data_IF_908835068034
#
_entry.id   IF_908835068034
#
_cell.length_a   1.000
_cell.length_b   1.000
_cell.length_c   1.000
_cell.angle_alpha   90.00
_cell.angle_beta   90.00
_cell.angle_gamma   90.00
#
_symmetry.space_group_name_H-M   'P 1'
#
loop_
_entity.id
_entity.type
_entity.pdbx_description
1 polymer ?
#
# COMPACT_ATOMS: atom_id res chain seq x y z
N UNK A 1 -8.11 -40.69 58.92
CA UNK A 1 -7.59 -39.41 58.28
C UNK A 1 -8.53 -38.34 57.71
N UNK A 2 -8.82 -37.99 58.51
CA UNK A 2 -8.64 -36.51 59.26
C UNK A 2 -7.03 -36.04 59.66
N UNK A 3 -6.89 -34.73 59.21
CA UNK A 3 -6.28 -33.79 60.12
C UNK A 3 -7.25 -32.23 59.58
N UNK A 4 -7.19 -31.47 60.32
CA UNK A 4 -7.59 -30.08 60.49
C UNK A 4 -6.06 -29.30 61.26
N UNK A 5 -6.30 -28.10 60.90
CA UNK A 5 -5.61 -27.15 61.83
C UNK A 5 -3.82 -26.53 61.01
N UNK A 6 -4.16 -25.43 60.78
CA UNK A 6 -3.88 -24.57 61.87
C UNK A 6 -3.81 -22.68 61.35
N UNK A 7 -4.42 -22.25 61.70
CA UNK A 7 -3.79 -20.60 61.17
C UNK A 7 -2.72 -20.15 62.71
N UNK A 8 -2.04 -19.38 61.57
CA UNK A 8 -1.04 -18.29 62.71
C UNK A 8 -1.11 -17.07 62.25
N UNK A 9 -0.88 -16.09 62.98
CA UNK A 9 -0.92 -14.52 62.90
C UNK A 9 0.44 -14.25 62.74
N UNK A 10 1.23 -13.59 61.89
CA UNK A 10 2.84 -12.86 61.67
C UNK A 10 2.70 -12.22 61.01
N UNK A 11 2.84 -10.39 61.50
CA UNK A 11 3.29 -9.84 62.49
C UNK A 11 4.41 -8.61 61.94
N UNK A 12 3.94 -7.61 61.38
CA UNK A 12 5.20 -6.42 61.47
C UNK A 12 5.95 -7.03 60.64
N UNK A 13 6.33 -6.21 59.33
CA UNK A 13 7.31 -5.36 58.40
C UNK A 13 6.42 -4.21 58.18
N UNK A 14 7.58 -3.14 58.86
CA UNK A 14 8.52 -2.34 58.66
C UNK A 14 9.24 -1.31 57.80
N UNK A 15 8.33 -0.40 57.68
CA UNK A 15 8.99 0.85 57.00
C UNK A 15 9.96 0.51 55.60
N UNK A 16 9.85 1.56 55.36
CA UNK A 16 10.46 2.24 53.54
C UNK A 16 10.33 1.54 52.08
N UNK A 17 8.86 1.71 51.88
CA UNK A 17 8.31 1.90 50.49
C UNK A 17 7.47 3.11 50.17
N UNK A 18 7.37 4.12 51.14
CA UNK A 18 6.79 5.19 50.96
C UNK A 18 6.36 6.01 49.78
N UNK A 19 7.88 6.55 49.28
CA UNK A 19 8.50 6.81 47.91
C UNK A 19 7.47 6.49 46.70
N UNK A 20 8.06 5.69 46.49
CA UNK A 20 7.42 4.43 44.95
C UNK A 20 5.99 4.45 45.14
N UNK A 21 5.10 4.39 45.82
CA UNK A 21 3.82 3.79 45.54
C UNK A 21 2.75 4.85 45.77
N UNK A 22 3.23 6.32 46.65
CA UNK A 22 2.63 7.85 46.37
C UNK A 22 2.57 8.29 45.49
N UNK A 23 3.66 8.32 44.37
CA UNK A 23 4.11 8.08 43.07
C UNK A 23 3.30 7.94 42.26
N UNK A 24 3.23 6.42 41.84
CA UNK A 24 2.50 5.73 41.70
C UNK A 24 0.68 6.14 41.70
N UNK A 25 0.54 6.24 42.60
CA UNK A 25 -1.22 6.52 43.02
C UNK A 25 -1.48 7.67 42.64
N UNK A 26 -0.15 8.66 42.40
CA UNK A 26 -0.52 10.28 41.72
C UNK A 26 -0.81 9.86 40.18
N UNK A 27 -0.24 9.55 39.93
CA UNK A 27 0.00 8.91 38.34
C UNK A 27 -1.19 8.34 37.60
N UNK A 28 -1.82 7.66 38.61
CA UNK A 28 -3.35 6.70 38.61
C UNK A 28 -4.25 7.64 38.54
N UNK A 29 -3.99 8.45 39.19
CA UNK A 29 -5.25 9.72 39.75
C UNK A 29 -5.02 10.48 38.55
N UNK A 30 -4.19 11.10 37.85
CA UNK A 30 -4.11 11.78 36.72
C UNK A 30 -4.50 11.41 35.65
N UNK A 31 -4.04 9.49 35.61
CA UNK A 31 -4.82 9.22 34.63
C UNK A 31 -6.19 8.66 34.43
N UNK A 32 -7.03 8.73 35.73
CA UNK A 32 -8.47 8.62 35.89
C UNK A 32 -8.79 9.88 35.64
N UNK A 33 -8.04 11.33 35.96
CA UNK A 33 -9.01 12.51 35.85
C UNK A 33 -8.97 12.61 34.13
N UNK A 34 -8.15 12.60 33.52
CA UNK A 34 -7.58 12.43 32.11
C UNK A 34 -8.68 11.36 31.61
N UNK A 35 -9.19 10.55 31.88
CA UNK A 35 -9.75 9.41 31.13
C UNK A 35 -11.63 10.08 31.50
N UNK A 36 -11.86 10.91 32.57
CA UNK A 36 -12.65 11.00 32.87
C UNK A 36 -13.43 12.27 32.70
N UNK A 37 -12.43 12.61 31.75
CA UNK A 37 -12.47 14.39 31.20
C UNK A 37 -13.33 14.46 29.67
N UNK A 38 -14.37 15.91 29.59
CA UNK A 38 -15.32 16.09 28.86
C UNK A 38 -14.36 16.29 27.12
N UNK A 39 -13.04 16.52 27.39
CA UNK A 39 -12.48 16.70 26.15
C UNK A 39 -11.52 15.11 25.83
N UNK A 40 -11.89 14.18 26.36
CA UNK A 40 -11.03 12.98 26.48
C UNK A 40 -11.66 12.26 25.03
N UNK A 41 -12.76 12.22 24.45
CA UNK A 41 -13.35 11.29 23.50
C UNK A 41 -12.74 12.42 22.27
N UNK A 42 -13.15 13.56 22.46
CA UNK A 42 -12.17 14.61 20.89
C UNK A 42 -10.66 14.58 21.28
N UNK A 43 -10.23 14.60 22.20
CA UNK A 43 -8.79 13.93 21.90
C UNK A 43 -7.95 12.73 21.86
N UNK A 44 -8.90 11.45 21.83
CA UNK A 44 -8.92 10.67 21.36
C UNK A 44 -9.19 10.71 19.81
N UNK A 45 -10.22 10.93 19.60
CA UNK A 45 -10.46 11.24 18.22
C UNK A 45 -9.32 11.59 17.24
N UNK A 46 -9.14 12.74 18.08
CA UNK A 46 -7.93 13.63 17.47
C UNK A 46 -7.13 12.46 16.89
N UNK A 47 -6.57 11.72 18.01
CA UNK A 47 -5.08 10.82 18.03
C UNK A 47 -5.20 10.00 17.12
N UNK A 48 -6.29 9.35 17.23
CA UNK A 48 -6.91 8.44 16.20
C UNK A 48 -6.65 8.52 14.71
N UNK A 49 -7.21 9.74 14.75
CA UNK A 49 -7.26 10.47 13.72
C UNK A 49 -5.92 10.77 12.38
N UNK A 50 -4.85 11.25 13.59
CA UNK A 50 -3.45 11.29 13.72
C UNK A 50 -2.72 10.03 12.90
N UNK A 51 -3.26 8.72 13.69
CA UNK A 51 -2.38 6.88 13.77
C UNK A 51 -3.50 6.87 12.11
N UNK A 52 -4.27 6.50 12.03
CA UNK A 52 -5.24 6.40 10.33
C UNK A 52 -4.44 7.22 9.40
N UNK A 53 -4.23 8.17 9.12
CA UNK A 53 -3.83 9.10 7.80
C UNK A 53 -1.99 8.19 8.07
N UNK A 54 -1.33 8.01 9.19
CA UNK A 54 -0.07 7.18 9.28
C UNK A 54 -0.07 5.36 9.33
N UNK A 55 -1.34 5.73 9.13
CA UNK A 55 -0.94 3.81 9.10
C UNK A 55 -2.07 2.42 7.73
N UNK A 56 -0.90 2.28 7.05
CA UNK A 56 -1.69 1.26 6.02
C UNK A 56 -2.87 1.04 5.98
N UNK A 57 -4.09 0.60 5.30
CA UNK A 57 -5.13 0.27 5.10
C UNK A 57 -5.03 -0.82 5.56
N UNK A 58 -4.55 -1.83 5.38
CA UNK A 58 -4.38 -3.15 6.12
C UNK A 58 -4.46 -3.29 7.65
N UNK A 59 -4.17 -2.11 7.88
CA UNK A 59 -3.71 -1.93 9.57
C UNK A 59 -4.48 -1.27 10.33
N UNK A 60 -5.98 -0.61 9.60
CA UNK A 60 -6.48 0.34 10.07
C UNK A 60 -7.87 -0.86 11.40
N UNK A 61 -8.13 -2.25 10.35
CA UNK A 61 -8.70 -3.13 11.62
C UNK A 61 -8.22 -3.26 13.26
N UNK A 62 -7.16 -3.34 13.01
CA UNK A 62 -6.50 -3.38 14.48
C UNK A 62 -6.41 -2.11 15.55
N UNK A 63 -6.54 -0.75 14.88
CA UNK A 63 -6.67 0.26 15.20
C UNK A 63 -8.42 0.02 15.94
N UNK A 64 -9.48 -0.38 15.07
CA UNK A 64 -10.39 0.04 15.31
C UNK A 64 -10.86 -1.64 16.66
N UNK A 65 -9.76 -2.39 16.49
CA UNK A 65 -9.86 -3.94 17.32
C UNK A 65 -9.63 -2.74 18.60
N UNK A 66 -8.59 -2.45 19.01
CA UNK A 66 -8.06 -1.85 20.36
C UNK A 66 -9.51 -0.50 20.59
N UNK A 67 -9.70 0.33 19.87
CA UNK A 67 -10.63 1.36 20.09
C UNK A 67 -12.06 0.10 20.77
N UNK A 68 -12.64 -0.45 20.32
CA UNK A 68 -13.31 -1.56 20.67
C UNK A 68 -13.30 -1.98 22.00
N UNK A 69 -11.88 -1.99 22.55
CA UNK A 69 -11.19 -2.21 23.96
C UNK A 69 -10.78 -0.74 24.79
N UNK A 70 -11.15 0.18 24.86
CA UNK A 70 -10.89 1.16 25.20
C UNK A 70 -11.92 1.70 26.20
N UNK A 71 -13.32 1.35 26.15
CA UNK A 71 -14.40 1.01 26.94
C UNK A 71 -14.17 0.68 28.20
N UNK A 72 -13.35 -0.24 28.44
CA UNK A 72 -13.44 -1.58 29.35
C UNK A 72 -12.60 -0.91 30.40
N UNK A 73 -11.22 0.21 29.45
CA UNK A 73 -10.20 0.82 30.40
C UNK A 73 -10.53 1.71 30.77
N UNK A 74 -11.57 2.96 30.53
CA UNK A 74 -12.65 3.71 30.68
C UNK A 74 -13.19 3.68 31.88
N UNK A 75 -13.85 2.65 32.04
CA UNK A 75 -14.60 2.10 32.98
C UNK A 75 -14.16 1.59 34.14
N UNK A 76 -12.56 0.86 33.90
CA UNK A 76 -11.82 1.22 35.36
C UNK A 76 -11.23 2.45 35.80
N UNK A 77 -10.82 2.88 35.05
CA UNK A 77 -10.19 4.49 35.66
C UNK A 77 -11.72 5.13 35.96
N UNK A 78 -12.53 5.46 35.18
CA UNK A 78 -13.55 6.00 36.42
C UNK A 78 -14.24 5.72 37.32
N UNK A 79 -14.15 3.80 37.69
CA UNK A 79 -14.51 3.19 39.35
C UNK A 79 -13.64 3.69 40.30
N UNK A 80 -12.19 4.30 39.98
CA UNK A 80 -10.85 4.25 40.77
C UNK A 80 -11.33 5.92 40.99
N UNK A 81 -11.91 6.59 40.56
CA UNK A 81 -12.36 8.49 40.90
C UNK A 81 -12.58 7.99 42.44
N UNK A 82 -11.90 8.35 43.19
CA UNK A 82 -11.64 8.63 44.63
C UNK A 82 -11.44 10.07 45.40
N UNK A 83 -10.42 11.16 44.40
CA UNK A 83 -10.21 12.05 44.60
C UNK A 83 -9.99 13.35 43.40
N UNK A 84 -10.88 14.39 43.64
CA UNK A 84 -10.43 15.03 42.88
C UNK A 84 -9.35 16.21 42.61
N UNK A 85 -9.10 16.35 41.81
CA UNK A 85 -7.91 17.50 41.62
C UNK A 85 -8.24 18.67 41.75
N UNK A 86 -7.41 19.72 42.58
CA UNK A 86 -7.36 20.75 43.02
C UNK A 86 -7.95 22.29 41.73
N UNK A 87 -9.01 23.03 42.16
CA UNK A 87 -9.09 23.71 41.14
C UNK A 87 -8.00 24.48 40.29
N UNK A 88 -7.31 24.39 40.59
CA UNK A 88 -6.02 24.99 39.73
C UNK A 88 -5.57 24.44 39.04
N UNK A 89 -5.43 22.69 39.51
CA UNK A 89 -4.82 21.52 38.52
C UNK A 89 -5.96 21.23 37.95
N UNK A 90 -6.79 21.74 37.65
CA UNK A 90 -7.63 21.23 36.85
C UNK A 90 -7.66 21.85 35.88
N UNK A 91 -7.68 23.40 36.05
CA UNK A 91 -7.59 24.42 34.94
C UNK A 91 -6.20 24.15 33.89
N UNK A 92 -5.15 24.01 35.07
CA UNK A 92 -3.73 23.47 34.06
C UNK A 92 -4.15 22.64 33.47
N UNK A 93 -4.58 21.33 33.74
CA UNK A 93 -5.01 19.90 33.20
C UNK A 93 -5.98 20.38 32.05
N UNK A 94 -7.29 21.04 32.03
CA UNK A 94 -7.85 21.74 30.96
C UNK A 94 -7.36 22.41 29.88
N UNK A 95 -6.32 23.59 30.11
CA UNK A 95 -5.37 23.95 29.53
C UNK A 95 -4.60 23.05 28.38
N UNK A 96 -3.63 22.34 29.16
CA UNK A 96 -3.25 21.67 28.82
C UNK A 96 -3.36 20.18 27.48
N UNK A 97 -4.93 19.57 27.75
CA UNK A 97 -5.33 19.13 27.12
C UNK A 97 -6.32 19.81 25.60
N UNK A 98 -6.59 21.30 26.00
CA UNK A 98 -7.04 21.86 25.20
C UNK A 98 -5.85 21.93 23.87
N UNK A 99 -4.12 22.95 24.51
CA UNK A 99 -3.40 23.22 23.49
C UNK A 99 -2.92 21.91 23.20
N UNK A 100 -3.09 20.90 23.34
CA UNK A 100 -2.97 19.35 22.97
C UNK A 100 -3.73 19.06 21.79
N UNK A 101 -4.93 18.73 22.26
CA UNK A 101 -5.92 18.80 20.66
C UNK A 101 -5.21 19.55 19.92
N UNK A 102 -4.73 21.02 19.89
CA UNK A 102 -4.32 22.10 19.11
C UNK A 102 -3.66 21.41 18.03
N UNK A 103 -2.67 20.88 19.00
CA UNK A 103 -1.17 20.23 18.39
C UNK A 103 -2.08 19.02 17.61
N UNK A 104 -2.69 18.13 17.90
CA UNK A 104 -2.64 16.81 17.18
C UNK A 104 -3.85 17.27 16.10
N UNK A 105 -4.68 18.24 16.14
CA UNK A 105 -5.39 18.96 14.90
C UNK A 105 -4.54 19.55 13.83
N UNK A 106 -3.41 19.70 14.17
CA UNK A 106 -2.23 20.74 13.10
C UNK A 106 -1.53 19.22 12.66
N UNK A 107 -0.68 18.64 13.40
CA UNK A 107 -0.03 17.30 13.27
C UNK A 107 -0.91 16.72 12.20
N UNK A 108 -2.39 16.24 12.51
CA UNK A 108 -3.24 15.49 11.26
C UNK A 108 -3.11 16.13 10.05
N UNK A 109 -3.03 17.29 9.58
CA UNK A 109 -2.91 18.01 8.75
C UNK A 109 -1.94 18.25 8.07
N UNK A 110 -0.63 18.11 8.88
CA UNK A 110 0.92 18.05 8.28
C UNK A 110 1.03 16.54 7.59
N UNK A 111 0.55 15.72 8.42
CA UNK A 111 0.77 14.35 7.70
C UNK A 111 0.02 14.11 6.40
N UNK A 112 -1.13 14.51 6.41
CA UNK A 112 -2.43 14.13 5.34
C UNK A 112 -1.48 15.11 4.36
N UNK A 113 -1.14 15.99 4.39
CA UNK A 113 -0.50 16.81 3.51
C UNK A 113 0.78 15.77 3.13
N UNK A 114 1.93 15.58 3.47
CA UNK A 114 2.83 14.47 3.56
C UNK A 114 2.46 13.63 2.32
N UNK A 115 1.17 12.36 3.29
CA UNK A 115 1.11 11.70 2.42
C UNK A 115 0.42 12.07 0.96
N UNK A 116 -0.42 12.74 0.94
CA UNK A 116 -0.44 13.24 -0.64
C UNK A 116 0.20 13.43 -1.14
N UNK A 117 1.31 14.86 -0.96
CA UNK A 117 2.39 15.12 -1.74
C UNK A 117 3.22 14.13 -2.25
N UNK A 118 3.84 12.62 -1.54
CA UNK A 118 4.15 11.58 -2.34
C UNK A 118 3.17 10.68 -2.81
N UNK A 119 2.08 10.69 -2.37
CA UNK A 119 1.27 9.89 -3.51
C UNK A 119 1.02 10.37 -5.17
N UNK A 120 0.75 11.76 -5.00
CA UNK A 120 0.59 12.26 -6.11
C UNK A 120 1.91 12.57 -6.91
N UNK A 121 3.08 12.51 -6.44
CA UNK A 121 4.16 12.34 -6.84
C UNK A 121 5.32 10.94 -7.03
N UNK A 122 4.59 10.00 -6.78
CA UNK A 122 4.55 8.33 -7.36
C UNK A 122 3.54 8.55 -8.31
N UNK A 123 2.06 8.56 -8.61
CA UNK A 123 1.62 8.29 -9.54
C UNK A 123 1.86 9.42 -10.53
N UNK A 124 2.33 10.48 -10.40
CA UNK A 124 3.24 11.25 -11.61
C UNK A 124 4.11 10.73 -12.51
N UNK A 125 5.06 9.96 -11.50
CA UNK A 125 6.34 9.02 -12.16
C UNK A 125 5.93 7.92 -12.36
N UNK A 126 5.01 7.15 -12.63
CA UNK A 126 3.90 6.37 -13.03
C UNK A 126 3.43 6.63 -14.32
N UNK A 127 3.09 7.62 -14.24
CA UNK A 127 2.88 7.89 -15.58
C UNK A 127 3.18 8.65 -16.90
N UNK A 128 4.49 8.69 -16.07
CA UNK A 128 5.83 9.27 -17.08
C UNK A 128 6.15 8.13 -17.29
N UNK A 129 6.27 6.94 -16.19
CA UNK A 129 6.98 5.56 -17.37
C UNK A 129 6.33 4.67 -18.18
N UNK A 130 4.59 4.83 -17.68
CA UNK A 130 3.53 4.58 -18.66
C UNK A 130 3.99 5.66 -20.28
N UNK A 131 3.72 6.44 -20.19
CA UNK A 131 4.29 7.68 -21.73
C UNK A 131 5.36 7.11 -22.18
N UNK A 132 6.66 6.76 -21.44
CA UNK A 132 7.46 6.25 -22.18
C UNK A 132 7.41 5.18 -22.77
N UNK A 133 6.88 3.89 -22.00
CA UNK A 133 6.36 2.83 -22.61
C UNK A 133 5.61 3.02 -24.06
N UNK A 134 4.64 3.81 -23.72
CA UNK A 134 3.74 4.02 -25.24
C UNK A 134 4.46 4.65 -26.22
N UNK A 135 5.38 5.61 -25.79
CA UNK A 135 6.47 5.77 -26.76
C UNK A 135 7.19 4.90 -27.64
N UNK A 136 7.87 3.78 -27.04
CA UNK A 136 8.73 3.01 -27.63
C UNK A 136 7.79 2.08 -28.30
N UNK A 137 6.78 1.53 -27.85
CA UNK A 137 6.13 0.00 -28.28
C UNK A 137 4.97 0.48 -29.16
N UNK A 138 4.41 2.13 -28.75
CA UNK A 138 2.97 2.64 -29.72
C UNK A 138 2.39 1.85 -29.32
N UNK A 139 2.11 1.03 -27.95
CA UNK A 139 0.65 -0.02 -27.25
C UNK A 139 0.65 0.99 -26.07
N UNK A 140 -0.93 1.92 -25.55
CA UNK A 140 -1.56 2.11 -24.96
C UNK A 140 -1.90 0.90 -23.88
N UNK A 141 -1.78 0.77 -22.67
CA UNK A 141 -2.33 -0.07 -21.67
C UNK A 141 -3.49 0.88 -21.72
N UNK A 142 -4.27 0.89 -22.18
CA UNK A 142 -5.96 1.56 -22.41
C UNK A 142 -6.54 0.41 -21.64
N UNK A 143 -7.27 1.69 -20.46
CA UNK A 143 -8.22 1.52 -19.64
C UNK A 143 -9.35 0.30 -19.84
N UNK A 144 -9.22 -1.18 -19.15
CA UNK A 144 -10.04 -1.89 -19.01
C UNK A 144 -11.79 -1.13 -18.66
N UNK A 145 -11.89 -0.62 -19.94
CA UNK A 145 -13.38 0.12 -19.68
C UNK A 145 -14.51 -1.14 -20.04
N UNK A 146 -15.17 -1.48 -18.75
CA UNK A 146 -15.96 -2.80 -18.76
C UNK A 146 -16.90 -2.76 -20.44
N UNK A 147 -17.43 -3.86 -21.01
CA UNK A 147 -18.55 -4.24 -21.44
C UNK A 147 -19.83 -3.33 -21.35
N UNK A 148 -20.26 -2.73 -22.53
CA UNK A 148 -21.06 -2.51 -23.14
C UNK A 148 -21.27 -2.62 -24.31
N UNK A 149 -22.20 -3.46 -25.53
CA UNK A 149 -23.20 -3.24 -26.47
C UNK A 149 -22.87 -2.06 -27.06
N UNK A 150 -22.40 -2.48 -28.42
CA UNK A 150 -22.74 -1.92 -29.64
C UNK A 150 -22.91 -2.76 -30.86
N UNK A 151 -23.69 -3.94 -30.87
CA UNK A 151 -24.72 -4.37 -32.12
C UNK A 151 -24.96 -3.51 -32.87
N UNK A 152 -24.41 -3.42 -34.14
CA UNK A 152 -24.94 -3.12 -35.62
C UNK A 152 -24.39 -4.15 -36.84
N UNK A 153 -24.81 -4.60 -37.53
CA UNK A 153 -24.72 -5.49 -38.61
C UNK A 153 -24.05 -5.08 -39.71
N UNK A 154 -23.24 -6.31 -40.63
CA UNK A 154 -23.19 -6.50 -41.99
C UNK A 154 -21.99 -5.41 -42.37
N UNK A 155 -21.31 -6.63 -43.04
CA UNK A 155 -20.96 -7.22 -44.48
C UNK A 155 -20.47 -8.19 -43.90
N UNK A 156 -20.30 -9.68 -44.96
CA UNK A 156 -20.37 -10.64 -45.13
C UNK A 156 -18.63 -10.57 -46.52
N UNK A 157 -17.55 -10.89 -46.29
CA UNK A 157 -16.64 -11.91 -47.28
C UNK A 157 -16.70 -12.88 -46.71
N UNK A 158 -17.23 -14.22 -47.02
CA UNK A 158 -16.96 -15.90 -46.89
C UNK A 158 -15.56 -16.08 -47.47
N UNK A 159 -14.54 -16.55 -47.43
CA UNK A 159 -13.67 -17.19 -47.94
C UNK A 159 -12.64 -18.30 -46.66
N UNK A 160 -12.79 -19.28 -46.12
CA UNK A 160 -12.51 -20.56 -46.84
C UNK A 160 -12.65 -21.33 -45.54
N UNK A 161 -13.89 -22.30 -45.39
CA UNK A 161 -14.05 -23.43 -45.03
C UNK A 161 -13.28 -24.50 -45.45
N UNK A 162 -12.55 -25.54 -44.44
CA UNK A 162 -12.09 -26.87 -44.74
C UNK A 162 -11.85 -27.43 -42.97
N UNK A 163 -12.58 -27.98 -43.17
CA UNK A 163 -12.89 -29.63 -41.98
C UNK A 163 -12.26 -29.85 -40.63
N UNK A 164 -13.12 -29.39 -39.83
CA UNK A 164 -13.81 -30.69 -38.76
C UNK A 164 -12.83 -31.59 -38.38
N UNK A 165 -13.28 -31.82 -36.98
CA UNK A 165 -13.97 -31.85 -36.08
C UNK A 165 -13.59 -32.39 -34.38
N UNK A 166 -14.18 -31.92 -33.44
CA UNK A 166 -14.81 -32.44 -32.40
C UNK A 166 -14.01 -32.58 -31.25
N UNK A 167 -14.17 -31.87 -30.21
CA UNK A 167 -14.16 -32.00 -28.86
C UNK A 167 -15.01 -31.15 -27.63
N UNK A 168 -15.83 -31.53 -27.09
CA UNK A 168 -16.68 -31.29 -25.72
C UNK A 168 -16.81 -29.71 -24.99
N UNK A 169 -17.75 -29.48 -25.30
CA UNK A 169 -18.37 -28.26 -24.45
C UNK A 169 -18.26 -28.36 -22.78
N UNK A 170 -17.40 -27.75 -22.38
CA UNK A 170 -17.30 -27.14 -20.85
C UNK A 170 -16.50 -25.76 -20.50
N UNK A 171 -17.60 -25.02 -19.85
CA UNK A 171 -17.06 -23.59 -18.55
C UNK A 171 -16.91 -22.42 -19.68
N UNK A 172 -18.33 -21.84 -19.42
CA UNK A 172 -18.75 -21.33 -18.34
C UNK A 172 -17.85 -20.47 -17.43
N UNK A 173 -16.66 -20.49 -18.24
CA UNK A 173 -15.75 -18.68 -17.50
C UNK A 173 -15.20 -18.35 -18.43
N UNK A 174 -14.65 -17.53 -19.25
CA UNK A 174 -14.11 -16.99 -20.83
C UNK A 174 -12.50 -16.54 -20.65
N UNK A 175 -12.19 -18.24 -19.86
CA UNK A 175 -10.59 -18.03 -19.97
C UNK A 175 -10.11 -19.39 -21.01
N UNK A 176 -9.99 -18.46 -22.25
CA UNK A 176 -9.56 -19.68 -23.19
C UNK A 176 -8.21 -19.29 -22.81
N UNK A 177 -7.39 -20.14 -23.85
CA UNK A 177 -5.97 -20.09 -24.17
C UNK A 177 -5.37 -18.72 -24.80
N UNK A 178 -4.67 -17.75 -23.52
CA UNK A 178 -4.34 -16.41 -23.77
C UNK A 178 -4.18 -16.35 -25.45
N UNK A 179 -4.92 -15.58 -26.29
CA UNK A 179 -4.41 -14.86 -27.50
C UNK A 179 -4.03 -14.10 -27.02
N UNK A 180 -2.84 -13.46 -27.47
CA UNK A 180 -2.28 -11.74 -27.26
C UNK A 180 -3.38 -11.07 -27.82
N UNK A 181 -3.65 -10.04 -26.91
CA UNK A 181 -4.39 -8.64 -27.37
C UNK A 181 -3.92 -8.35 -28.40
N UNK A 182 -4.21 -7.43 -29.09
CA UNK A 182 -4.21 -7.02 -30.64
C UNK A 182 -3.11 -5.89 -30.43
N UNK A 183 -2.97 -5.59 -29.16
CA UNK A 183 -1.75 -4.56 -29.15
C UNK A 183 -0.26 -5.21 -28.85
N UNK A 184 -0.68 -6.52 -28.38
CA UNK A 184 1.02 -7.50 -27.99
C UNK A 184 1.01 -7.65 -29.15
N UNK A 185 0.00 -8.14 -30.11
CA UNK A 185 0.32 -8.33 -31.73
C UNK A 185 0.72 -7.46 -32.26
N UNK A 186 0.44 -6.29 -32.43
CA UNK A 186 1.27 -5.09 -33.21
C UNK A 186 2.17 -5.10 -32.97
N UNK A 187 2.92 -5.20 -31.17
CA UNK A 187 4.22 -4.73 -30.72
C UNK A 187 4.92 -6.01 -31.75
N UNK A 188 4.71 -7.63 -31.18
CA UNK A 188 5.32 -8.45 -32.00
C UNK A 188 5.70 -8.32 -33.22
N UNK A 189 4.82 -7.59 -33.88
CA UNK A 189 4.83 -7.80 -35.37
C UNK A 189 6.31 -6.49 -35.57
N UNK A 190 5.99 -5.49 -35.22
CA UNK A 190 6.97 -4.54 -35.19
C UNK A 190 8.26 -4.32 -34.70
N UNK A 191 8.33 -5.36 -33.61
CA UNK A 191 9.73 -5.88 -33.36
C UNK A 191 9.94 -6.81 -34.54
N UNK A 192 9.37 -7.79 -35.16
CA UNK A 192 10.10 -8.82 -36.07
C UNK A 192 10.30 -7.75 -36.91
N UNK A 193 9.50 -6.84 -37.45
CA UNK A 193 10.02 -6.07 -38.72
C UNK A 193 11.43 -5.39 -38.04
N UNK A 194 11.56 -5.01 -37.53
CA UNK A 194 13.05 -4.31 -36.87
C UNK A 194 13.90 -5.12 -36.74
N UNK A 195 14.05 -6.52 -36.21
CA UNK A 195 14.70 -7.37 -35.71
C UNK A 195 15.64 -7.95 -37.95
N UNK A 196 14.34 -7.90 -38.37
CA UNK A 196 14.69 -8.02 -39.72
C UNK A 196 15.42 -7.01 -40.66
N UNK A 197 15.06 -5.76 -40.07
CA UNK A 197 15.81 -5.01 -40.61
C UNK A 197 17.79 -5.01 -40.25
N UNK A 198 17.68 -5.10 -39.15
CA UNK A 198 18.83 -5.01 -38.58
C UNK A 198 19.60 -6.40 -39.05
N UNK A 199 18.74 -7.50 -39.27
CA UNK A 199 20.05 -8.69 -39.50
C UNK A 199 19.95 -8.42 -40.94
N UNK A 200 19.16 -7.95 -41.85
CA UNK A 200 19.20 -7.66 -43.49
C UNK A 200 20.43 -6.53 -43.84
N UNK A 201 20.74 -5.76 -42.72
CA UNK A 201 21.27 -4.71 -42.83
C UNK A 201 22.88 -5.23 -42.65
N UNK A 202 23.16 -5.92 -40.70
CA UNK A 202 24.32 -6.61 -40.47
C UNK A 202 25.18 -7.70 -42.12
N UNK A 203 24.11 -8.25 -41.85
CA UNK A 203 24.58 -9.10 -43.32
C UNK A 203 25.19 -8.31 -44.77
N UNK A 204 24.42 -7.34 -44.90
CA UNK A 204 24.96 -6.34 -46.49
C UNK A 204 26.34 -5.81 -45.92
N UNK A 205 26.43 -5.51 -44.47
CA UNK A 205 27.83 -4.58 -44.46
C UNK A 205 28.94 -5.94 -44.06
N UNK A 206 28.48 -6.80 -43.37
CA UNK A 206 29.59 -8.27 -43.52
C UNK A 206 29.75 -8.49 -44.93
N UNK A 207 28.68 -8.79 -45.76
CA UNK A 207 28.98 -9.24 -47.19
C UNK A 207 30.49 -8.04 -47.73
N UNK A 208 29.69 -6.65 -47.72
CA UNK A 208 30.56 -5.78 -48.21
C UNK A 208 31.99 -4.93 -47.61
N UNK A 209 32.27 -5.70 -45.86
CA UNK A 209 33.62 -5.65 -45.82
C UNK A 209 34.38 -7.23 -46.06
N UNK A 210 33.93 -8.08 -46.42
CA UNK A 210 34.41 -9.48 -47.42
C UNK A 210 34.31 -9.29 -48.35
N UNK A 211 33.84 -8.55 -49.22
CA UNK A 211 34.48 -7.91 -50.44
C UNK A 211 34.84 -7.05 -50.96
N UNK A 212 35.57 -6.17 -49.77
CA UNK A 212 36.32 -4.99 -49.45
C UNK A 212 37.47 -5.90 -49.44
N UNK A 213 37.59 -6.84 -48.88
CA UNK A 213 38.81 -7.84 -48.22
C UNK A 213 39.49 -8.36 -49.41
N UNK A 214 38.29 -8.86 -50.00
CA UNK A 214 38.63 -9.62 -51.51
C UNK A 214 39.48 -8.86 -52.46
N UNK A 215 38.87 -7.38 -52.37
CA UNK A 215 39.56 -6.81 -53.34
C UNK A 215 41.12 -6.30 -53.41
N UNK A 216 41.10 -6.21 -51.91
CA UNK A 216 42.48 -5.21 -51.12
C UNK A 216 43.49 -6.59 -51.03
N UNK A 217 43.04 -7.98 -51.25
CA UNK A 217 43.87 -9.15 -51.23
C UNK A 217 44.15 -9.42 -52.57
N UNK A 218 43.26 -9.11 -53.52
CA UNK A 218 43.68 -9.12 -55.08
C UNK A 218 44.58 -8.13 -55.68
N UNK A 219 44.47 -6.61 -55.57
CA UNK A 219 45.23 -5.54 -55.21
C UNK A 219 46.68 -6.10 -54.89
N UNK A 220 46.73 -6.69 -53.58
CA UNK A 220 47.98 -7.32 -52.88
C UNK A 220 48.68 -8.47 -53.59
N UNK A 221 47.99 -9.21 -54.84
CA UNK A 221 48.61 -10.15 -55.30
C UNK A 221 48.79 -11.59 -54.31
N UNK A 222 47.40 -11.59 -53.41
CA UNK A 222 47.76 -12.50 -52.31
C UNK A 222 46.27 -14.06 -53.12
N UNK A 223 45.63 -13.09 -53.43
CA UNK A 223 44.68 -13.80 -54.37
C UNK A 223 44.12 -13.89 -55.80
N UNK A 224 43.88 -14.79 -56.22
CA UNK A 224 44.59 -14.97 -57.94
C UNK A 224 43.38 -14.21 -58.49
N UNK A 225 42.79 -13.40 -59.26
CA UNK A 225 41.78 -13.07 -60.63
C UNK A 225 40.36 -13.82 -60.20
#
# INVERSE_FOLDING_TARGET
MQEQGLGMMGGGDGGLIGGDMAFSDQYRQLKAEIATHPLYEQLLTAHVACLRVATPIDHLPLIDAQLSRSHHVLRSYASQHNHSLSPHERQELDNFLGQYLLVLCSFKEQLQQHVRVHAVEAVMACREIEQNFQNLTGATLGEGTGATMSDDEEDMQLEYSLDQPGADAHDMMGFGPLLPTESERSLMERVRHELKLELKQGFKSRIEDVREEILRKRRAGKLPG
#
